data_IF_459893173174
#
_entry.id   IF_459893173174
#
_cell.length_a   1.000
_cell.length_b   1.000
_cell.length_c   1.000
_cell.angle_alpha   90.00
_cell.angle_beta   90.00
_cell.angle_gamma   90.00
#
_symmetry.space_group_name_H-M   'P 1'
#
loop_
_entity.id
_entity.type
_entity.pdbx_description
1 polymer ?
#
# COMPACT_ATOMS: atom_id res chain seq x y z
N UNK A 1 10.57 -36.81 23.73
CA UNK A 1 9.07 -36.25 22.83
C UNK A 1 9.10 -35.22 22.65
N UNK A 2 9.63 -34.18 23.62
CA UNK A 2 9.78 -32.81 23.45
C UNK A 2 10.35 -32.06 22.78
N UNK A 3 11.55 -32.67 21.78
CA UNK A 3 12.84 -32.38 21.21
C UNK A 3 11.75 -32.71 19.57
N UNK A 4 11.32 -33.91 19.27
CA UNK A 4 10.98 -33.94 17.90
C UNK A 4 10.24 -33.02 17.78
N UNK A 5 8.97 -32.25 18.88
CA UNK A 5 8.32 -31.46 18.11
C UNK A 5 8.80 -29.89 18.32
N UNK A 6 9.62 -29.90 18.59
CA UNK A 6 10.40 -28.62 18.38
C UNK A 6 10.95 -28.48 16.91
N UNK A 7 11.65 -29.58 16.55
CA UNK A 7 12.43 -30.09 15.37
C UNK A 7 11.38 -29.78 13.85
N UNK A 8 10.46 -30.55 14.52
CA UNK A 8 9.04 -30.45 13.11
C UNK A 8 8.59 -28.83 13.03
N UNK A 9 8.48 -28.21 13.99
CA UNK A 9 7.76 -26.72 14.42
C UNK A 9 8.84 -25.86 13.74
N UNK A 10 10.34 -26.49 13.71
CA UNK A 10 11.59 -25.28 13.39
C UNK A 10 11.31 -25.65 11.88
N UNK A 11 11.16 -27.01 11.41
CA UNK A 11 11.16 -27.70 9.60
C UNK A 11 9.78 -26.71 9.12
N UNK A 12 8.85 -26.40 9.65
CA UNK A 12 7.32 -26.23 9.09
C UNK A 12 8.20 -24.75 8.89
N UNK A 13 8.07 -24.05 10.24
CA UNK A 13 8.70 -22.55 9.94
C UNK A 13 9.85 -22.25 8.79
N UNK A 14 10.97 -22.89 8.79
CA UNK A 14 12.18 -22.94 7.66
C UNK A 14 10.95 -22.96 6.22
N UNK A 15 10.03 -24.18 5.65
CA UNK A 15 9.86 -24.67 4.87
C UNK A 15 8.95 -23.08 4.46
N UNK A 16 8.13 -22.81 5.41
CA UNK A 16 7.02 -21.43 4.65
C UNK A 16 8.19 -20.07 4.87
N UNK A 17 8.88 -20.15 5.22
CA UNK A 17 10.37 -18.80 4.96
C UNK A 17 10.80 -18.98 3.87
N UNK A 18 10.89 -20.32 3.24
CA UNK A 18 12.04 -20.35 2.11
C UNK A 18 10.31 -20.24 1.01
N UNK A 19 9.17 -20.65 0.90
CA UNK A 19 8.61 -20.52 -0.10
C UNK A 19 7.96 -19.26 -0.31
N UNK A 20 7.87 -18.30 1.34
CA UNK A 20 7.57 -16.87 1.14
C UNK A 20 8.91 -16.11 0.33
N UNK A 21 10.42 -16.60 0.53
CA UNK A 21 11.38 -16.00 -0.40
C UNK A 21 11.49 -16.00 -1.77
N UNK A 22 10.46 -17.44 -2.38
CA UNK A 22 10.23 -17.84 -3.87
C UNK A 22 9.29 -16.72 -4.21
N UNK A 23 7.98 -16.29 -3.46
CA UNK A 23 7.16 -15.91 -3.96
C UNK A 23 7.56 -14.49 -4.08
N UNK A 24 8.39 -13.76 -3.28
CA UNK A 24 8.80 -12.90 -3.16
C UNK A 24 9.57 -12.12 -3.82
N UNK A 25 10.57 -13.12 -4.56
CA UNK A 25 11.61 -12.84 -5.38
C UNK A 25 10.57 -13.40 -6.69
N UNK A 26 9.84 -13.95 -6.73
CA UNK A 26 8.55 -14.00 -8.52
C UNK A 26 8.20 -12.67 -8.15
N UNK A 27 7.45 -12.37 -7.44
CA UNK A 27 6.54 -11.11 -7.30
C UNK A 27 7.52 -9.79 -8.32
N UNK A 28 9.04 -9.68 -7.42
CA UNK A 28 9.77 -8.77 -7.82
C UNK A 28 10.11 -9.01 -9.15
N UNK A 29 10.19 -10.47 -9.78
CA UNK A 29 10.71 -10.52 -11.12
C UNK A 29 9.52 -10.17 -12.26
N UNK A 30 8.61 -10.21 -11.62
CA UNK A 30 7.30 -9.79 -12.49
C UNK A 30 7.78 -8.64 -12.22
N UNK A 31 7.11 -7.72 -11.45
CA UNK A 31 7.18 -6.18 -11.51
C UNK A 31 8.17 -5.46 -12.14
N UNK A 32 9.50 -6.26 -12.21
CA UNK A 32 10.40 -5.51 -13.28
C UNK A 32 10.10 -5.74 -14.90
N UNK A 33 9.83 -6.83 -14.81
CA UNK A 33 9.60 -7.22 -16.36
C UNK A 33 8.20 -6.40 -16.79
N UNK A 34 7.24 -5.57 -15.71
CA UNK A 34 6.20 -5.29 -16.02
C UNK A 34 6.53 -3.71 -16.55
N UNK A 35 7.63 -3.46 -15.44
CA UNK A 35 8.16 -1.82 -15.75
C UNK A 35 8.96 -1.69 -16.88
N UNK A 36 9.42 -2.84 -17.32
CA UNK A 36 10.55 -3.03 -18.34
C UNK A 36 9.69 -2.93 -19.60
N UNK A 37 8.46 -3.04 -19.51
CA UNK A 37 7.19 -3.94 -20.74
C UNK A 37 6.63 -2.09 -21.09
N UNK A 38 6.06 -1.69 -19.78
CA UNK A 38 5.43 -0.73 -19.80
C UNK A 38 6.01 0.65 -20.03
N UNK A 39 7.42 0.90 -19.97
CA UNK A 39 8.23 2.01 -20.37
C UNK A 39 8.29 2.56 -22.10
N UNK A 40 8.79 1.48 -22.82
CA UNK A 40 8.70 1.24 -24.23
C UNK A 40 7.35 1.29 -24.57
N UNK A 41 6.13 0.69 -24.51
CA UNK A 41 5.02 0.59 -24.89
C UNK A 41 4.21 1.69 -24.80
N UNK A 42 4.48 2.37 -23.69
CA UNK A 42 3.91 3.95 -23.36
C UNK A 42 4.74 5.03 -24.20
N UNK A 43 6.28 4.45 -24.70
CA UNK A 43 6.47 5.75 -25.37
C UNK A 43 5.83 5.25 -27.08
N UNK A 44 5.45 4.08 -27.04
CA UNK A 44 5.47 3.90 -28.85
C UNK A 44 3.62 4.28 -28.36
N UNK A 45 3.50 4.46 -27.80
CA UNK A 45 1.38 4.90 -27.77
C UNK A 45 1.59 6.17 -27.86
N UNK A 46 2.56 7.09 -27.06
CA UNK A 46 2.57 8.53 -26.83
C UNK A 46 2.66 9.04 -28.00
N UNK A 47 4.01 8.73 -28.62
CA UNK A 47 4.56 8.79 -29.78
C UNK A 47 3.64 8.53 -31.13
N UNK A 48 2.55 7.51 -31.34
CA UNK A 48 2.33 7.35 -32.07
C UNK A 48 0.89 8.09 -32.54
N UNK A 49 0.14 7.82 -31.10
CA UNK A 49 -0.91 8.16 -30.62
C UNK A 49 -1.49 10.15 -30.71
N UNK A 50 -0.59 10.08 -29.81
CA UNK A 50 -0.81 11.53 -28.98
C UNK A 50 0.14 12.28 -29.73
N UNK A 51 1.47 12.12 -30.48
CA UNK A 51 2.52 12.71 -30.93
C UNK A 51 3.14 13.85 -29.82
N UNK A 52 3.04 13.30 -28.16
CA UNK A 52 3.48 14.13 -27.64
C UNK A 52 3.91 13.52 -26.41
N UNK A 53 5.14 13.98 -25.79
CA UNK A 53 5.76 12.74 -24.71
C UNK A 53 5.08 12.89 -23.48
N UNK A 54 3.72 13.48 -22.77
CA UNK A 54 3.41 14.77 -21.60
C UNK A 54 3.06 12.82 -20.66
N UNK A 55 2.58 12.12 -21.03
CA UNK A 55 2.15 11.14 -20.40
C UNK A 55 3.40 10.20 -19.84
N UNK A 56 4.41 9.88 -21.20
CA UNK A 56 5.41 9.20 -20.85
C UNK A 56 6.27 9.26 -19.75
N UNK A 57 6.35 11.23 -19.58
CA UNK A 57 6.96 11.44 -17.91
C UNK A 57 6.11 10.73 -16.52
N UNK A 58 5.01 10.82 -16.78
CA UNK A 58 4.18 10.51 -15.47
C UNK A 58 4.06 9.07 -15.39
N UNK A 59 4.55 8.18 -16.36
CA UNK A 59 4.81 6.85 -16.27
C UNK A 59 6.35 6.00 -16.01
N UNK A 60 6.98 7.20 -16.66
CA UNK A 60 8.31 7.19 -16.14
C UNK A 60 8.76 7.58 -14.54
N UNK A 61 8.39 8.38 -13.91
CA UNK A 61 8.38 8.95 -12.46
C UNK A 61 7.37 7.71 -12.14
N UNK A 62 6.11 6.61 -12.65
CA UNK A 62 5.67 6.20 -11.75
C UNK A 62 6.64 4.56 -11.59
N UNK A 63 7.10 4.72 -12.77
CA UNK A 63 8.27 3.36 -12.82
C UNK A 63 9.49 3.44 -11.49
N UNK A 64 9.93 4.56 -11.68
CA UNK A 64 10.97 4.96 -10.69
C UNK A 64 10.76 4.81 -9.53
N UNK A 65 9.68 4.41 -8.50
CA UNK A 65 9.55 4.18 -7.80
C UNK A 65 9.59 2.48 -7.64
N UNK A 66 8.84 1.58 -7.85
CA UNK A 66 9.47 -0.36 -8.00
C UNK A 66 11.18 0.06 -8.02
N UNK A 67 11.68 0.92 -8.71
CA UNK A 67 13.01 0.54 -9.06
C UNK A 67 14.10 1.03 -7.60
N UNK A 68 13.38 2.07 -7.03
CA UNK A 68 13.69 2.72 -5.43
C UNK A 68 14.00 1.68 -4.61
N UNK A 69 12.84 0.84 -4.47
CA UNK A 69 12.19 -0.13 -3.63
C UNK A 69 12.90 -1.02 -4.02
N UNK A 70 13.24 -1.73 -5.18
CA UNK A 70 14.51 -2.54 -5.26
C UNK A 70 16.09 -2.47 -5.03
N UNK A 71 16.45 -1.15 -5.17
CA UNK A 71 17.91 -0.59 -4.78
C UNK A 71 17.99 -0.93 -3.53
N UNK A 72 16.80 -0.12 -2.81
CA UNK A 72 16.53 -0.39 -0.62
C UNK A 72 16.77 -1.65 -0.94
N UNK A 73 15.97 -2.58 -1.52
CA UNK A 73 16.35 -4.27 -0.95
C UNK A 73 18.02 -4.69 -1.14
N UNK A 74 18.44 -4.25 -2.60
CA UNK A 74 19.81 -4.64 -2.50
C UNK A 74 20.44 -4.16 -1.47
N UNK A 75 20.46 -2.85 -0.79
CA UNK A 75 20.93 -2.20 -0.20
C UNK A 75 20.90 -2.38 1.87
N UNK A 76 19.58 -2.29 1.75
CA UNK A 76 19.48 -1.82 3.20
C UNK A 76 19.25 -2.90 4.11
N UNK A 77 19.09 -4.45 3.96
CA UNK A 77 19.11 -5.50 4.72
C UNK A 77 18.01 -5.35 5.50
N UNK A 78 18.22 -5.04 6.80
CA UNK A 78 17.26 -4.85 7.80
C UNK A 78 16.47 -4.07 8.28
N UNK A 79 16.38 -2.81 7.67
CA UNK A 79 15.57 -1.38 7.52
C UNK A 79 15.01 -0.80 6.23
N UNK A 80 14.28 -2.63 4.93
CA UNK A 80 14.20 -1.94 3.98
C UNK A 80 12.49 -1.34 4.35
N UNK A 81 12.03 -2.51 5.49
CA UNK A 81 10.18 -1.73 4.80
C UNK A 81 10.30 -0.53 5.34
N UNK A 82 10.70 -0.10 6.76
CA UNK A 82 10.85 1.56 7.03
C UNK A 82 11.50 2.42 5.61
N UNK A 83 12.22 1.91 4.68
CA UNK A 83 12.89 3.20 3.93
C UNK A 83 12.16 2.75 2.65
N UNK A 84 11.10 1.84 2.74
CA UNK A 84 10.69 1.56 1.29
C UNK A 84 8.80 2.44 1.74
N UNK A 85 8.84 2.33 3.12
CA UNK A 85 7.55 3.24 3.44
C UNK A 85 8.21 4.97 3.23
N UNK A 86 9.37 5.94 3.92
CA UNK A 86 9.63 6.88 3.73
C UNK A 86 10.14 7.22 2.05
N UNK A 87 10.26 6.11 1.43
CA UNK A 87 10.20 6.52 -0.08
C UNK A 87 9.01 6.95 -0.74
N UNK A 88 8.37 5.83 -0.65
CA UNK A 88 6.72 6.14 -1.56
C UNK A 88 6.12 7.06 -0.21
N UNK A 89 6.35 7.46 0.56
CA UNK A 89 5.41 9.10 1.47
C UNK A 89 6.33 10.27 0.62
N UNK A 90 8.19 9.92 -0.22
CA UNK A 90 8.15 11.28 -0.29
C UNK A 90 8.35 11.54 -1.78
N UNK A 91 8.16 10.03 -2.50
CA UNK A 91 7.60 9.53 -3.99
C UNK A 91 6.32 10.38 -4.30
N UNK A 92 5.59 10.15 -3.58
CA UNK A 92 4.19 10.87 -4.04
C UNK A 92 3.84 12.20 -4.79
N UNK A 93 4.62 13.24 -4.13
CA UNK A 93 4.53 14.57 -4.01
C UNK A 93 5.40 14.77 -5.62
N UNK A 94 6.59 14.77 -5.94
CA UNK A 94 7.05 14.80 -6.87
C UNK A 94 5.91 14.33 -8.68
N UNK A 95 5.70 13.47 -7.56
CA UNK A 95 4.95 12.30 -9.17
C UNK A 95 3.38 13.14 -8.82
N UNK A 96 2.92 14.00 -8.25
CA UNK A 96 1.60 14.78 -8.43
C UNK A 96 1.81 15.86 -9.03
N UNK A 97 3.23 16.58 -8.53
CA UNK A 97 3.84 17.67 -9.17
C UNK A 97 4.48 17.64 -10.68
N UNK A 98 4.17 16.47 -11.23
CA UNK A 98 4.41 16.04 -12.99
C UNK A 98 3.81 16.14 -13.34
N UNK A 99 2.54 15.45 -12.38
CA UNK A 99 1.38 15.37 -13.25
C UNK A 99 0.49 16.48 -13.11
N UNK A 100 0.74 17.65 -12.47
CA UNK A 100 0.21 18.78 -12.55
C UNK A 100 0.86 19.75 -13.65
N UNK A 101 2.05 19.48 -13.64
CA UNK A 101 2.66 20.31 -14.46
C UNK A 101 1.98 20.31 -16.15
N UNK A 102 1.28 19.06 -16.05
CA UNK A 102 0.83 18.60 -17.77
C UNK A 102 -0.43 19.04 -17.47
N UNK A 103 -1.50 18.82 -16.64
CA UNK A 103 -2.57 19.17 -16.55
C UNK A 103 -3.27 20.24 -16.44
N UNK A 104 -2.32 21.27 -15.49
CA UNK A 104 -2.80 22.30 -15.07
C UNK A 104 -3.74 22.92 -14.21
N UNK A 105 -4.14 24.09 -13.77
CA UNK A 105 -5.32 23.84 -13.25
C UNK A 105 -4.81 24.29 -11.18
N UNK A 106 -5.82 24.56 -10.38
CA UNK A 106 -5.38 24.58 -9.15
C UNK A 106 -5.93 23.38 -8.13
N UNK A 107 -6.34 22.03 -9.31
CA UNK A 107 -6.64 21.32 -8.24
C UNK A 107 -5.48 20.38 -7.45
N UNK A 108 -4.02 20.53 -7.64
CA UNK A 108 -3.20 20.17 -6.85
C UNK A 108 -3.20 20.39 -5.42
N UNK A 109 -3.15 21.48 -5.02
CA UNK A 109 -3.51 22.30 -3.86
C UNK A 109 -4.94 21.94 -3.08
N UNK A 110 -5.77 21.98 -3.73
CA UNK A 110 -7.04 21.89 -3.33
C UNK A 110 -7.46 20.35 -3.27
N UNK A 111 -6.85 19.31 -4.25
CA UNK A 111 -7.48 18.15 -3.82
C UNK A 111 -6.25 17.11 -3.68
N UNK A 112 -5.55 16.78 -4.34
CA UNK A 112 -4.59 15.71 -4.44
C UNK A 112 -3.88 16.00 -3.63
N UNK A 113 -3.02 16.70 -2.83
CA UNK A 113 -2.21 17.19 -1.99
C UNK A 113 -2.82 16.64 -0.44
N UNK A 114 -4.16 17.32 -0.12
CA UNK A 114 -4.74 17.08 0.98
C UNK A 114 -5.08 14.98 1.08
N UNK A 115 -5.70 14.90 -0.05
CA UNK A 115 -5.63 13.43 -0.20
C UNK A 115 -3.92 12.50 0.28
N UNK A 116 -3.05 12.99 -0.27
CA UNK A 116 -1.88 12.53 -1.11
C UNK A 116 -1.36 12.41 0.49
N UNK A 117 -1.54 13.59 1.40
CA UNK A 117 -0.95 13.66 2.91
C UNK A 117 -1.77 12.66 3.64
N UNK A 118 -2.98 12.50 3.53
CA UNK A 118 -4.02 11.58 4.32
C UNK A 118 -3.46 10.37 4.26
N UNK A 119 -3.16 9.76 2.78
CA UNK A 119 -2.88 8.90 2.30
C UNK A 119 -1.97 7.94 2.91
N UNK A 120 -0.97 9.00 3.27
CA UNK A 120 0.67 9.20 3.76
C UNK A 120 0.36 8.86 5.22
N UNK A 121 -0.14 9.12 6.02
CA UNK A 121 -0.42 9.31 7.56
C UNK A 121 -1.07 7.32 7.49
N UNK A 122 -2.36 7.69 6.71
CA UNK A 122 -2.62 5.96 6.99
C UNK A 122 -1.30 5.28 6.95
N UNK A 123 -1.27 5.11 5.45
CA UNK A 123 0.41 4.87 5.48
C UNK A 123 1.37 3.79 6.36
N UNK A 124 1.54 5.05 7.41
CA UNK A 124 2.45 5.07 8.62
C UNK A 124 1.95 4.39 9.77
N UNK A 125 0.94 4.56 9.90
CA UNK A 125 -0.22 3.98 10.52
C UNK A 125 -0.22 2.37 10.25
N UNK A 126 -0.58 1.78 8.95
CA UNK A 126 -0.79 0.57 8.95
C UNK A 126 1.55 0.03 9.29
N UNK A 127 2.18 0.80 8.86
CA UNK A 127 3.26 0.45 9.05
C UNK A 127 3.74 0.46 10.36
N UNK A 128 3.55 1.26 11.34
CA UNK A 128 3.58 1.02 12.94
C UNK A 128 3.15 0.07 12.92
N UNK A 129 1.96 -0.44 13.15
CA UNK A 129 0.98 -1.26 13.55
C UNK A 129 1.56 -2.28 13.29
N UNK A 130 2.13 -3.29 11.93
CA UNK A 130 2.43 -3.66 11.33
C UNK A 130 3.92 -4.22 11.85
N UNK A 131 4.72 -3.40 12.40
CA UNK A 131 6.35 -3.56 12.13
C UNK A 131 6.92 -3.28 13.98
N UNK A 132 6.02 -2.21 14.23
CA UNK A 132 6.28 -2.08 16.11
C UNK A 132 5.41 -3.04 17.00
N UNK A 133 4.01 -3.03 16.62
CA UNK A 133 2.90 -3.88 17.51
C UNK A 133 3.17 -5.35 17.86
N UNK A 134 4.09 -5.85 18.93
CA UNK A 134 4.19 -7.09 18.95
C UNK A 134 2.76 -7.78 19.40
N UNK A 135 1.98 -8.07 18.79
CA UNK A 135 0.67 -8.81 18.87
C UNK A 135 0.30 -9.96 17.74
N UNK A 136 -0.52 -10.99 17.90
CA UNK A 136 -0.50 -11.84 17.07
C UNK A 136 -1.37 -11.42 15.65
N UNK A 137 -1.07 -12.15 14.95
CA UNK A 137 -1.64 -11.95 13.56
C UNK A 137 -2.88 -11.43 13.60
N UNK A 138 -3.79 -11.93 14.48
CA UNK A 138 -5.73 -11.49 14.18
C UNK A 138 -5.44 -10.45 15.13
N UNK A 139 -5.23 -9.78 15.94
CA UNK A 139 -4.86 -8.25 16.44
C UNK A 139 -4.63 -7.22 15.56
N UNK A 140 -3.33 -8.29 14.63
CA UNK A 140 -2.71 -7.03 13.81
C UNK A 140 -3.56 -6.70 12.82
N UNK A 141 -4.43 -7.65 11.99
CA UNK A 141 -5.53 -7.68 11.26
C UNK A 141 -6.66 -7.00 11.54
N UNK A 142 -7.23 -7.30 12.73
CA UNK A 142 -7.84 -6.52 13.47
C UNK A 142 -7.65 -4.82 13.48
N UNK A 143 -6.84 -4.27 14.09
CA UNK A 143 -6.59 -3.01 13.99
C UNK A 143 -6.08 -2.50 12.56
N UNK A 144 -5.30 -3.13 11.98
CA UNK A 144 -5.40 -3.20 9.85
C UNK A 144 -7.03 -2.26 9.49
N UNK A 145 -7.78 -3.33 9.62
CA UNK A 145 -9.48 -3.05 9.38
C UNK A 145 -10.24 -1.92 9.96
N UNK A 146 -9.59 -1.71 11.43
CA UNK A 146 -10.23 -0.46 11.61
C UNK A 146 -9.50 0.85 11.81
N UNK A 147 -8.35 1.07 11.11
CA UNK A 147 -7.47 1.95 10.71
C UNK A 147 -8.67 2.18 9.19
N UNK A 148 -8.58 0.69 8.27
CA UNK A 148 -9.29 1.68 6.89
C UNK A 148 -10.46 1.58 7.07
N UNK A 149 -11.27 1.37 8.38
CA UNK A 149 -12.46 1.79 8.69
C UNK A 149 -12.46 3.04 8.59
N UNK A 150 -11.64 3.47 9.62
CA UNK A 150 -11.81 5.47 9.88
C UNK A 150 -11.27 5.83 8.86
N UNK A 151 -10.55 5.43 7.39
CA UNK A 151 -9.73 6.27 6.51
C UNK A 151 -10.58 6.27 5.63
N UNK A 152 -11.88 5.34 5.43
CA UNK A 152 -13.32 5.40 4.39
C UNK A 152 -13.62 6.23 4.78
N UNK A 153 -14.36 7.25 5.51
CA UNK A 153 -15.18 7.93 5.78
C UNK A 153 -14.42 9.72 5.79
N UNK A 154 -12.52 9.07 6.31
CA UNK A 154 -12.37 10.44 5.86
C UNK A 154 -11.98 10.06 4.49
N UNK A 155 -11.49 9.71 3.60
CA UNK A 155 -11.40 9.81 2.60
C UNK A 155 -12.55 10.53 1.48
N UNK A 156 -13.50 9.77 1.92
CA UNK A 156 -15.00 10.31 1.40
C UNK A 156 -15.17 11.32 1.34
N UNK A 157 -14.89 11.81 2.98
CA UNK A 157 -15.26 13.61 3.54
C UNK A 157 -14.58 14.38 2.68
N UNK A 158 -13.35 14.22 2.12
CA UNK A 158 -12.59 15.13 1.79
C UNK A 158 -12.86 14.65 0.39
N UNK A 159 -12.98 13.79 -0.55
CA UNK A 159 -13.13 13.41 -1.85
C UNK A 159 -14.86 14.60 -1.83
N UNK A 160 -15.55 14.51 -1.11
CA UNK A 160 -16.87 15.38 -1.46
C UNK A 160 -16.37 17.00 -1.12
N UNK A 161 -15.85 17.20 -0.59
CA UNK A 161 -15.23 19.08 -0.61
C UNK A 161 -14.41 19.43 -1.18
N UNK A 162 -13.64 18.10 -2.44
CA UNK A 162 -12.67 18.55 -3.36
C UNK A 162 -13.35 18.51 -4.77
N UNK A 163 -14.62 17.66 -4.86
CA UNK A 163 -15.07 17.40 -6.08
C UNK A 163 -16.88 17.62 -5.98
N UNK A 164 -17.21 18.09 -5.57
CA UNK A 164 -18.95 19.18 -5.36
C UNK A 164 -19.60 17.84 -6.52
N UNK A 165 -19.51 17.34 -7.45
CA UNK A 165 -20.54 16.19 -8.57
C UNK A 165 -20.07 15.10 -8.48
N UNK A 166 -19.62 14.92 -6.98
CA UNK A 166 -19.11 13.24 -7.15
C UNK A 166 -20.53 13.06 -5.93
N UNK A 167 -21.57 12.57 -6.65
CA UNK A 167 -22.64 11.91 -5.97
C UNK A 167 -22.74 10.74 -5.72
N UNK A 168 -21.44 9.91 -5.43
CA UNK A 168 -21.78 9.12 -4.95
C UNK A 168 -22.47 9.07 -3.42
N UNK A 169 -23.39 7.94 -3.10
CA UNK A 169 -24.24 7.86 -2.17
C UNK A 169 -23.48 8.10 -1.18
N UNK A 170 -23.68 8.86 0.36
CA UNK A 170 -22.65 9.06 1.49
C UNK A 170 -23.30 7.21 2.49
N UNK A 171 -24.21 6.86 1.52
CA UNK A 171 -24.75 5.53 2.50
C UNK A 171 -23.45 4.44 1.83
N UNK A 172 -22.75 4.36 0.66
CA UNK A 172 -21.79 3.37 0.63
C UNK A 172 -20.38 3.48 1.36
N UNK A 173 -20.22 4.57 1.87
CA UNK A 173 -19.21 5.19 2.69
C UNK A 173 -19.31 4.58 4.21
N UNK A 174 -20.79 4.35 4.54
CA UNK A 174 -21.15 3.97 5.72
C UNK A 174 -21.38 2.76 6.00
N UNK A 175 -21.43 2.15 4.44
CA UNK A 175 -21.97 0.81 4.50
C UNK A 175 -20.19 -0.59 4.16
N UNK A 176 -18.97 0.58 3.86
CA UNK A 176 -17.89 -0.15 3.74
C UNK A 176 -17.29 0.17 4.79
N UNK A 177 -17.36 1.18 5.76
CA UNK A 177 -17.23 1.39 7.20
C UNK A 177 -17.35 0.78 8.41
N UNK A 178 -18.87 0.54 8.05
CA UNK A 178 -19.53 -0.01 9.09
C UNK A 178 -19.43 -2.44 9.05
N UNK A 179 -19.19 -2.41 7.56
CA UNK A 179 -18.47 -3.76 7.12
C UNK A 179 -17.39 -3.60 7.67
N UNK A 180 -16.24 -3.04 7.65
CA UNK A 180 -15.08 -3.28 8.05
C UNK A 180 -14.73 -3.10 9.54
N UNK A 181 -15.83 -2.46 10.33
CA UNK A 181 -15.86 -2.09 11.68
C UNK A 181 -16.26 -3.94 12.33
N UNK A 182 -17.41 -4.23 11.78
CA UNK A 182 -18.04 -5.55 12.17
C UNK A 182 -16.42 -6.38 11.74
N UNK A 183 -15.92 -7.00 10.72
CA UNK A 183 -14.63 -7.64 10.54
C UNK A 183 -13.94 -7.39 11.60
N UNK A 184 -13.53 -6.20 11.68
CA UNK A 184 -12.39 -5.85 13.29
C UNK A 184 -13.10 -6.74 14.39
N UNK A 185 -14.28 -6.39 14.30
CA UNK A 185 -14.37 -6.94 15.82
C UNK A 185 -14.18 -8.36 15.71
N UNK A 186 -15.10 -9.07 14.43
CA UNK A 186 -14.70 -10.32 14.54
C UNK A 186 -13.45 -10.93 14.82
N UNK A 187 -12.80 -10.61 14.08
CA UNK A 187 -10.96 -10.89 13.82
C UNK A 187 -10.35 -10.76 15.39
N UNK A 188 -10.76 -9.68 16.90
CA UNK A 188 -10.66 -9.46 17.58
C UNK A 188 -11.09 -10.39 18.39
N UNK A 189 -12.58 -10.71 18.44
CA UNK A 189 -12.91 -11.53 19.27
C UNK A 189 -12.55 -13.24 18.95
N UNK A 190 -11.93 -13.62 17.82
CA UNK A 190 -11.66 -14.48 17.66
C UNK A 190 -10.04 -14.71 18.31
N UNK A 191 -9.32 -13.48 18.50
CA UNK A 191 -7.98 -13.68 19.15
C UNK A 191 -7.83 -13.53 20.54
N UNK A 192 -9.20 -13.11 21.23
CA UNK A 192 -9.58 -13.09 22.70
C UNK A 192 -10.01 -14.49 23.38
N UNK A 193 -11.16 -15.44 22.20
CA UNK A 193 -11.06 -16.10 22.27
C UNK A 193 -10.26 -17.79 22.34
N UNK A 194 -8.76 -17.49 21.50
CA UNK A 194 -7.73 -18.20 21.57
C UNK A 194 -6.84 -18.34 22.58
N UNK A 195 -7.02 -17.02 23.40
CA UNK A 195 -6.02 -16.30 24.52
C UNK A 195 -6.83 -17.31 26.05
N UNK A 196 -8.35 -17.74 25.68
CA UNK A 196 -9.08 -17.96 27.15
C UNK A 196 -9.12 -19.86 26.78
N UNK A 197 -8.62 -20.08 25.80
CA UNK A 197 -8.36 -21.74 25.57
C UNK A 197 -6.44 -22.27 25.74
N UNK A 198 -5.61 -21.09 25.77
CA UNK A 198 -4.05 -21.04 26.32
C UNK A 198 -3.60 -21.37 27.56
#
# INVERSE_FOLDING_TARGET
>A
FFTACDDLQAQAQARAAAAWRRVVTGCRRLCLAGCLIAVPVCLVVNLAVFHTLDWFWIVLVSVALPWGWWAIWRCCGKHVLPLCVALTSVWVFPLLAVVHGYTGGGWLWRSAFPLAALGVVFLWAYFLCLAYWNAGPWRKAGVCALITAGASPAFGWLCRRVVPQATEPWLLDWLTTASLAVLALVLLAVDCSKERHT
#
